data_IF_927277471666
#
_entry.id   IF_927277471666
#
_cell.length_a   1.000
_cell.length_b   1.000
_cell.length_c   1.000
_cell.angle_alpha   90.00
_cell.angle_beta   90.00
_cell.angle_gamma   90.00
#
_symmetry.space_group_name_H-M   'P 1'
#
loop_
_entity.id
_entity.type
_entity.pdbx_description
1 polymer ?
#
# COMPACT_ATOMS: atom_id res chain seq x y z
N UNK A 1 7.34 24.16 -22.46
CA UNK A 1 8.08 24.01 -21.04
C UNK A 1 7.17 24.84 -20.01
N UNK A 2 5.44 24.24 -19.70
CA UNK A 2 5.19 24.18 -18.62
C UNK A 2 6.29 24.14 -17.21
N UNK A 3 6.05 24.79 -16.52
CA UNK A 3 6.62 25.03 -15.21
C UNK A 3 5.83 24.28 -14.74
N UNK A 4 6.78 23.14 -14.09
CA UNK A 4 6.70 21.69 -13.07
C UNK A 4 5.29 22.15 -12.18
N UNK A 5 4.67 21.67 -11.77
CA UNK A 5 3.42 22.21 -11.14
C UNK A 5 4.64 22.59 -9.43
N UNK A 6 4.51 24.01 -9.35
CA UNK A 6 5.02 25.07 -8.67
C UNK A 6 4.97 24.04 -6.87
N UNK A 7 6.11 23.51 -6.34
CA UNK A 7 6.50 22.73 -5.18
C UNK A 7 5.46 23.48 -4.22
N UNK A 8 4.58 22.51 -3.65
CA UNK A 8 3.27 22.50 -2.21
C UNK A 8 2.47 23.98 -2.29
N UNK A 9 1.41 23.46 -2.60
CA UNK A 9 0.27 23.94 -2.15
C UNK A 9 0.52 22.81 -0.84
N UNK A 10 0.39 23.81 -0.13
CA UNK A 10 0.26 23.04 1.51
C UNK A 10 -1.28 23.14 1.57
N UNK A 11 -1.82 21.37 1.73
CA UNK A 11 -3.41 21.02 1.45
C UNK A 11 -3.80 20.80 3.25
N UNK A 12 -4.78 21.74 3.60
CA UNK A 12 -5.20 21.48 4.82
C UNK A 12 -6.40 19.82 4.69
N UNK A 13 -6.08 19.07 5.46
CA UNK A 13 -7.00 18.11 6.22
C UNK A 13 -7.81 18.00 7.09
N UNK A 14 -8.81 16.84 7.39
CA UNK A 14 -9.67 16.74 8.41
C UNK A 14 -9.56 15.17 8.37
N UNK A 15 -9.36 14.67 9.57
CA UNK A 15 -10.23 13.40 10.33
C UNK A 15 -11.65 13.81 11.23
N UNK A 16 -12.63 12.74 10.59
CA UNK A 16 -13.98 13.22 10.73
C UNK A 16 -14.36 11.61 11.69
N UNK A 17 -14.74 11.71 12.88
CA UNK A 17 -14.85 10.54 14.08
C UNK A 17 -16.53 10.58 13.90
N UNK A 18 -16.72 9.34 13.53
CA UNK A 18 -18.14 8.81 13.32
C UNK A 18 -18.37 8.00 14.47
N UNK A 19 -19.76 7.88 14.99
CA UNK A 19 -20.61 7.63 15.85
C UNK A 19 -21.45 6.58 15.55
N UNK A 20 -20.99 4.82 15.82
CA UNK A 20 -21.40 4.54 15.21
C UNK A 20 -23.00 3.34 16.25
N UNK A 21 -22.72 3.88 17.35
CA UNK A 21 -23.06 3.04 18.47
C UNK A 21 -24.87 2.88 17.89
N UNK A 22 -26.03 3.67 17.18
CA UNK A 22 -26.81 3.49 16.26
C UNK A 22 -26.19 3.61 14.76
N UNK A 23 -26.37 1.81 14.37
CA UNK A 23 -26.01 2.06 13.02
C UNK A 23 -27.49 2.59 11.92
N UNK A 24 -28.46 2.96 12.41
CA UNK A 24 -29.44 3.22 11.91
C UNK A 24 -29.88 5.11 12.00
N UNK A 25 -28.47 5.58 12.81
CA UNK A 25 -28.47 6.93 13.07
C UNK A 25 -26.85 7.31 12.92
N UNK A 26 -25.94 7.17 12.12
CA UNK A 26 -25.02 7.30 12.59
C UNK A 26 -24.93 9.13 12.64
N UNK A 27 -23.69 9.36 13.92
CA UNK A 27 -23.64 10.80 14.06
C UNK A 27 -22.47 11.28 14.13
N UNK A 28 -21.88 12.23 13.28
CA UNK A 28 -20.67 13.11 13.65
C UNK A 28 -20.30 13.26 15.07
N UNK A 29 -19.33 12.59 15.44
CA UNK A 29 -18.84 12.92 17.16
C UNK A 29 -18.01 14.06 17.17
N UNK A 30 -16.82 13.91 16.27
CA UNK A 30 -15.78 14.93 16.26
C UNK A 30 -15.61 15.61 14.79
N UNK A 31 -15.11 16.55 14.21
CA UNK A 31 -14.14 16.81 12.84
C UNK A 31 -12.35 16.92 13.81
N UNK A 32 -11.49 16.57 13.35
CA UNK A 32 -9.90 17.15 14.04
C UNK A 32 -9.21 17.62 12.91
N UNK A 33 -9.00 19.03 12.72
CA UNK A 33 -8.04 19.30 11.78
C UNK A 33 -6.50 18.61 11.82
N UNK A 34 -6.18 18.61 10.78
CA UNK A 34 -4.90 17.33 10.74
C UNK A 34 -3.94 19.00 10.45
N UNK A 35 -2.69 18.35 10.60
CA UNK A 35 -1.66 19.51 10.16
C UNK A 35 -1.91 19.64 8.34
N UNK A 36 -1.08 20.61 8.14
CA UNK A 36 -1.15 21.15 6.50
C UNK A 36 0.48 20.91 6.00
N UNK A 37 -0.38 19.96 5.09
CA UNK A 37 1.07 19.09 4.19
C UNK A 37 1.01 18.91 2.87
N UNK A 38 2.27 18.48 1.98
CA UNK A 38 1.82 18.48 0.42
C UNK A 38 0.94 17.42 0.31
N UNK A 39 0.62 16.44 1.39
CA UNK A 39 -0.26 15.18 1.31
C UNK A 39 -0.35 14.32 2.59
N UNK A 40 -0.95 13.66 2.74
CA UNK A 40 -1.65 12.65 3.89
C UNK A 40 -1.54 11.09 3.28
N UNK A 41 -1.04 10.49 3.60
CA UNK A 41 -1.01 8.62 3.58
C UNK A 41 -1.34 7.67 4.93
N UNK A 42 -1.85 6.86 4.87
CA UNK A 42 -2.38 6.11 5.93
C UNK A 42 -3.68 6.76 6.18
N UNK A 43 -4.28 5.51 7.13
CA UNK A 43 -5.26 5.59 8.05
C UNK A 43 -5.25 4.49 8.96
N UNK A 44 -4.71 4.39 9.63
CA UNK A 44 -4.46 3.22 10.71
C UNK A 44 -5.31 3.30 11.87
N UNK A 45 -6.52 3.30 12.08
CA UNK A 45 -7.02 2.91 13.84
C UNK A 45 -7.17 2.15 14.05
N UNK A 46 -6.10 1.70 15.18
CA UNK A 46 -5.97 0.69 16.64
C UNK A 46 -6.23 0.86 18.41
N UNK A 47 -7.23 0.11 18.51
CA UNK A 47 -7.67 0.34 19.41
C UNK A 47 -7.93 2.37 19.73
N UNK A 48 -7.67 2.81 20.87
CA UNK A 48 -8.12 4.60 20.94
C UNK A 48 -6.99 5.74 20.13
N UNK A 49 -6.17 4.59 19.28
CA UNK A 49 -5.38 5.69 18.47
C UNK A 49 -6.02 5.68 16.85
N UNK A 50 -5.54 6.48 16.33
CA UNK A 50 -5.38 7.21 15.01
C UNK A 50 -4.17 7.23 14.45
N UNK A 51 -3.52 6.51 13.57
CA UNK A 51 -2.45 6.79 12.86
C UNK A 51 -2.53 7.42 11.23
N UNK A 52 -1.82 8.16 11.00
CA UNK A 52 -1.47 9.08 9.25
C UNK A 52 -0.19 9.21 9.26
N UNK A 53 0.13 9.72 8.19
CA UNK A 53 1.14 10.46 7.97
C UNK A 53 1.40 11.49 7.30
N UNK A 54 1.97 12.60 7.36
CA UNK A 54 1.55 14.08 6.40
C UNK A 54 3.45 13.86 5.73
N UNK A 55 3.40 14.89 4.73
CA UNK A 55 4.78 15.05 4.39
C UNK A 55 5.03 16.61 4.24
N UNK A 56 6.27 17.47 4.39
CA UNK A 56 6.40 19.00 4.40
C UNK A 56 7.61 18.59 3.13
N UNK A 57 7.32 20.16 2.25
CA UNK A 57 8.47 19.96 1.64
C UNK A 57 9.52 20.82 2.37
N UNK A 58 10.76 20.52 2.05
CA UNK A 58 12.26 21.49 2.88
C UNK A 58 12.13 22.68 1.70
N UNK A 59 12.32 23.22 2.45
CA UNK A 59 12.83 24.79 1.70
C UNK A 59 13.80 25.10 1.57
N UNK A 60 14.01 25.43 0.07
CA UNK A 60 15.16 25.90 -0.97
C UNK A 60 15.58 24.06 -1.38
N UNK A 61 15.05 23.04 -0.77
CA UNK A 61 15.24 21.83 -1.48
C UNK A 61 14.46 21.10 -1.96
N UNK A 62 14.40 21.88 -3.61
CA UNK A 62 13.55 21.06 -4.76
C UNK A 62 13.30 19.71 -4.50
N UNK A 63 11.96 18.82 -4.52
CA UNK A 63 12.14 17.60 -4.75
C UNK A 63 12.40 16.84 -3.20
N UNK A 64 12.44 17.60 -1.91
CA UNK A 64 13.12 17.23 -1.01
C UNK A 64 12.02 17.16 -0.15
N UNK A 65 11.35 16.04 1.11
CA UNK A 65 10.53 16.54 1.70
C UNK A 65 10.90 15.40 2.91
N UNK A 66 10.33 16.36 4.38
CA UNK A 66 9.80 15.67 5.32
C UNK A 66 8.80 14.84 5.54
N UNK A 67 8.43 14.18 6.18
CA UNK A 67 7.37 12.82 6.94
C UNK A 67 7.73 13.19 8.47
N UNK A 68 6.07 12.89 8.54
CA UNK A 68 5.82 13.03 10.51
C UNK A 68 4.96 11.71 10.31
N UNK A 69 4.75 11.18 11.06
CA UNK A 69 3.67 10.34 11.92
C UNK A 69 2.93 11.21 12.77
N UNK A 70 1.15 11.33 12.25
CA UNK A 70 0.36 12.00 13.16
C UNK A 70 -0.49 10.98 13.63
N UNK A 71 -0.50 11.61 15.33
CA UNK A 71 -1.30 10.52 16.38
C UNK A 71 -2.50 11.58 16.76
N UNK A 72 -3.80 10.71 16.66
CA UNK A 72 -4.61 11.02 17.34
C UNK A 72 -5.10 10.36 18.73
N UNK A 73 -5.24 10.90 19.37
CA UNK A 73 -6.10 10.48 20.80
C UNK A 73 -7.62 10.46 20.72
N UNK A 74 -8.25 9.22 20.52
CA UNK A 74 -9.79 8.68 20.53
C UNK A 74 -9.90 8.17 21.97
N UNK A 75 -9.44 8.31 23.13
CA UNK A 75 -9.79 8.16 24.27
C UNK A 75 -11.19 8.59 24.72
N UNK A 76 -11.59 9.80 24.31
CA UNK A 76 -12.83 10.56 24.22
C UNK A 76 -13.04 10.62 23.15
N UNK A 77 -13.91 10.07 22.30
CA UNK A 77 -14.60 9.88 20.45
C UNK A 77 -15.14 11.55 20.28
N UNK A 78 -15.26 12.14 21.31
CA UNK A 78 -16.46 13.29 21.29
C UNK A 78 -15.29 14.64 21.32
N UNK A 79 -13.87 14.62 21.77
CA UNK A 79 -13.10 15.62 22.10
C UNK A 79 -11.52 14.62 22.07
N UNK A 80 -11.40 14.19 20.26
CA UNK A 80 -9.83 13.93 20.19
C UNK A 80 -9.11 14.67 20.20
N UNK A 81 -7.87 14.15 20.33
CA UNK A 81 -6.43 14.68 20.64
C UNK A 81 -5.50 14.52 19.78
N UNK A 82 -5.75 15.79 19.23
CA UNK A 82 -4.02 15.41 18.28
C UNK A 82 -3.26 15.40 18.89
N UNK A 83 -1.66 14.93 18.80
CA UNK A 83 -1.08 14.90 19.20
C UNK A 83 0.22 15.86 18.72
N UNK A 84 1.45 15.96 18.99
CA UNK A 84 2.65 16.48 18.52
C UNK A 84 3.29 15.49 17.26
N UNK A 85 3.29 16.46 16.10
CA UNK A 85 3.99 15.21 14.82
C UNK A 85 5.15 14.43 15.10
N UNK A 86 5.81 13.37 15.29
CA UNK A 86 7.08 12.76 14.95
C UNK A 86 7.58 12.82 13.65
N UNK A 87 8.63 13.20 13.41
CA UNK A 87 9.90 13.05 12.51
C UNK A 87 9.83 11.68 12.16
N UNK A 88 9.91 10.98 11.07
CA UNK A 88 9.90 9.57 10.52
C UNK A 88 10.85 9.59 9.26
N UNK A 89 11.43 8.09 8.99
CA UNK A 89 11.47 8.21 7.73
C UNK A 89 10.65 7.89 6.67
N UNK A 90 10.06 8.36 5.75
CA UNK A 90 9.05 7.85 4.57
C UNK A 90 7.54 7.59 4.99
N UNK A 91 6.26 7.57 4.54
CA UNK A 91 5.00 7.38 4.31
C UNK A 91 4.53 6.22 5.55
N UNK A 92 3.84 6.24 5.87
CA UNK A 92 2.99 5.26 6.84
C UNK A 92 2.39 4.13 6.07
N UNK A 93 3.14 2.91 6.44
CA UNK A 93 2.11 1.94 5.78
C UNK A 93 1.34 0.90 6.91
N UNK A 94 2.46 0.73 7.80
CA UNK A 94 2.01 -0.31 9.14
C UNK A 94 2.32 0.39 10.77
N UNK A 95 1.94 -0.45 11.56
CA UNK A 95 2.14 -0.01 12.65
C UNK A 95 2.46 -1.48 14.23
N UNK A 96 2.75 -2.01 14.29
CA UNK A 96 2.53 -3.56 14.97
C UNK A 96 2.61 -2.13 16.61
N UNK A 97 1.44 -2.06 17.29
CA UNK A 97 1.76 -1.72 18.55
C UNK A 97 2.06 -2.61 20.10
N UNK A 98 2.49 -3.78 19.75
CA UNK A 98 3.16 -4.53 20.39
C UNK A 98 4.43 -4.15 20.58
N UNK A 99 5.10 -4.12 19.90
CA UNK A 99 6.70 -3.82 19.54
C UNK A 99 6.76 -1.73 19.73
N UNK A 100 5.67 -0.95 19.51
CA UNK A 100 5.47 0.42 18.80
C UNK A 100 6.58 0.53 17.53
N UNK A 101 6.59 -0.43 16.42
CA UNK A 101 7.48 -0.25 15.17
C UNK A 101 6.32 -0.13 14.25
N UNK A 102 6.81 1.31 13.54
CA UNK A 102 6.30 1.31 12.53
C UNK A 102 6.89 0.89 10.81
N UNK A 103 6.47 0.45 9.69
CA UNK A 103 6.52 -0.35 8.55
C UNK A 103 6.47 1.45 7.74
N UNK A 104 7.24 1.95 7.19
CA UNK A 104 7.56 3.22 6.14
C UNK A 104 7.98 2.67 5.03
N UNK A 105 7.41 3.54 4.25
CA UNK A 105 8.38 3.76 2.91
C UNK A 105 8.74 4.87 2.18
N UNK A 106 10.15 4.82 2.25
CA UNK A 106 10.65 5.99 1.82
C UNK A 106 10.99 5.96 0.09
N UNK A 107 10.68 7.54 -0.46
CA UNK A 107 10.74 7.68 -1.61
C UNK A 107 12.02 8.77 -2.34
N UNK A 108 12.93 8.23 -3.07
CA UNK A 108 13.58 9.09 -3.80
C UNK A 108 13.38 8.65 -5.63
N UNK A 109 12.94 10.15 -6.08
CA UNK A 109 12.58 10.28 -7.02
C UNK A 109 13.81 10.84 -8.30
N UNK A 110 13.95 10.01 -9.43
CA UNK A 110 15.11 9.86 -10.49
C UNK A 110 14.21 10.45 -11.67
N UNK A 111 14.72 11.45 -12.25
CA UNK A 111 14.27 11.87 -13.82
C UNK A 111 15.25 11.59 -14.82
N UNK A 112 15.26 10.32 -16.12
CA UNK A 112 15.92 10.36 -17.01
C UNK A 112 15.88 10.90 -17.82
N UNK A 113 16.52 12.21 -18.51
CA UNK A 113 16.38 13.12 -19.70
C UNK A 113 16.16 12.12 -21.17
N UNK A 114 15.66 12.25 -21.58
CA UNK A 114 16.01 12.09 -23.19
C UNK A 114 16.01 11.08 -23.92
N UNK A 115 15.29 9.80 -22.93
CA UNK A 115 15.32 8.75 -22.81
C UNK A 115 14.11 7.97 -23.95
N UNK A 116 14.08 6.96 -24.83
CA UNK A 116 13.01 6.43 -26.15
C UNK A 116 12.12 5.78 -24.68
N UNK A 117 10.81 5.92 -25.51
CA UNK A 117 9.70 5.46 -24.11
C UNK A 117 10.18 4.01 -23.78
N UNK A 118 9.65 3.26 -24.66
CA UNK A 118 10.56 1.93 -24.94
C UNK A 118 11.54 1.49 -23.86
N UNK A 119 12.33 2.30 -24.08
CA UNK A 119 13.87 1.75 -22.74
C UNK A 119 13.06 2.34 -21.34
N UNK A 120 12.24 2.97 -21.14
CA UNK A 120 12.02 3.56 -20.16
C UNK A 120 10.88 2.70 -19.28
N UNK A 121 10.37 2.03 -20.22
CA UNK A 121 9.15 0.79 -19.67
C UNK A 121 9.61 -0.28 -19.13
N UNK A 122 10.73 -0.84 -20.16
CA UNK A 122 11.47 -2.20 -20.20
C UNK A 122 12.39 -2.15 -18.95
N UNK A 123 13.41 -0.84 -18.69
CA UNK A 123 13.95 -0.54 -17.42
C UNK A 123 13.18 -0.95 -15.94
N UNK A 124 12.09 0.22 -16.07
CA UNK A 124 11.34 0.41 -15.19
C UNK A 124 9.69 -0.08 -14.90
N UNK A 125 9.50 -0.70 -16.28
CA UNK A 125 7.74 -1.04 -16.61
C UNK A 125 6.51 0.14 -15.83
N UNK A 126 5.64 -0.43 -14.92
CA UNK A 126 4.84 0.44 -14.47
C UNK A 126 5.11 1.23 -12.98
N UNK A 127 6.65 1.03 -12.73
CA UNK A 127 7.00 1.62 -11.48
C UNK A 127 7.48 2.90 -12.49
N UNK A 128 7.69 3.49 -13.68
CA UNK A 128 7.47 4.81 -14.47
C UNK A 128 6.77 5.13 -14.83
N UNK A 129 6.89 6.54 -15.22
CA UNK A 129 6.01 7.29 -15.78
C UNK A 129 6.89 8.09 -16.99
N UNK A 130 6.57 8.34 -18.15
CA UNK A 130 7.05 8.74 -19.66
C UNK A 130 6.50 9.81 -20.19
N UNK A 131 7.26 11.23 -20.03
CA UNK A 131 7.06 12.54 -20.70
C UNK A 131 7.40 13.20 -21.63
N UNK A 132 6.60 12.93 -22.89
CA UNK A 132 7.10 13.02 -24.26
C UNK A 132 7.95 14.52 -24.11
N UNK A 133 8.57 14.78 -25.32
CA UNK A 133 9.32 16.31 -24.98
C UNK A 133 8.41 17.09 -26.35
N UNK A 134 7.63 16.14 -27.17
CA UNK A 134 6.57 16.22 -28.01
C UNK A 134 5.40 16.50 -27.58
N UNK A 135 4.71 17.50 -27.42
CA UNK A 135 3.42 17.52 -26.92
C UNK A 135 2.53 16.94 -28.24
N UNK A 136 2.64 16.89 -29.45
CA UNK A 136 2.10 15.84 -30.62
C UNK A 136 2.48 14.35 -30.58
N UNK A 137 3.00 13.86 -29.55
CA UNK A 137 3.49 12.14 -29.67
C UNK A 137 2.95 11.83 -30.19
N UNK A 138 0.80 11.67 -29.58
CA UNK A 138 0.14 10.66 -30.03
C UNK A 138 -0.78 10.67 -31.56
N UNK A 139 -0.18 11.83 -32.10
CA UNK A 139 0.16 11.65 -33.46
C UNK A 139 0.90 10.56 -34.15
N UNK A 140 2.18 10.34 -33.65
CA UNK A 140 2.91 8.72 -34.18
C UNK A 140 2.64 7.95 -33.39
N UNK A 141 2.48 7.22 -34.86
CA UNK A 141 1.78 5.73 -35.01
C UNK A 141 3.14 5.22 -34.17
N UNK A 142 4.19 5.31 -33.99
CA UNK A 142 5.91 4.68 -34.00
C UNK A 142 6.14 5.07 -32.22
N UNK A 143 5.50 4.49 -31.53
CA UNK A 143 5.91 4.24 -29.79
C UNK A 143 7.11 4.07 -29.69
N UNK A 144 8.11 3.44 -30.37
CA UNK A 144 8.96 3.38 -30.61
C UNK A 144 10.35 4.30 -30.63
N UNK A 145 9.51 5.70 -31.17
CA UNK A 145 10.41 6.92 -31.87
C UNK A 145 10.46 7.48 -30.70
N UNK A 146 9.24 7.86 -30.13
CA UNK A 146 8.83 9.26 -29.27
C UNK A 146 10.08 8.89 -27.91
N UNK A 147 10.96 10.26 -28.13
CA UNK A 147 11.59 10.75 -27.04
C UNK A 147 11.14 11.64 -25.89
N UNK A 148 11.55 11.71 -24.71
CA UNK A 148 11.08 12.34 -23.31
C UNK A 148 11.34 12.56 -22.21
N UNK A 149 11.33 12.27 -21.29
CA UNK A 149 11.85 12.14 -19.55
C UNK A 149 10.83 11.16 -19.06
N UNK A 150 11.63 9.87 -18.59
CA UNK A 150 11.43 8.34 -18.09
C UNK A 150 11.78 9.01 -16.45
N UNK A 151 10.22 9.42 -15.67
CA UNK A 151 10.07 9.58 -14.43
C UNK A 151 9.97 8.46 -13.33
N UNK A 152 10.56 7.98 -12.53
CA UNK A 152 10.66 6.67 -11.71
C UNK A 152 10.97 6.94 -10.29
N UNK A 153 10.75 6.10 -9.49
CA UNK A 153 10.94 6.32 -8.11
C UNK A 153 11.86 4.58 -7.13
N UNK A 154 13.03 5.28 -6.51
CA UNK A 154 13.17 4.17 -5.87
C UNK A 154 12.37 4.73 -4.20
N UNK A 155 12.45 2.84 -4.19
CA UNK A 155 11.51 2.98 -2.64
C UNK A 155 12.29 1.86 -1.87
N UNK A 156 12.45 2.09 -0.27
CA UNK A 156 12.75 1.39 0.32
C UNK A 156 11.76 1.26 1.72
N UNK A 157 11.62 0.53 2.09
CA UNK A 157 10.73 0.05 3.27
C UNK A 157 11.77 0.62 4.46
N UNK A 158 11.37 0.81 5.39
CA UNK A 158 12.19 1.59 6.47
C UNK A 158 11.56 0.89 7.81
N UNK A 159 11.91 -0.21 8.84
CA UNK A 159 11.28 -0.21 10.35
C UNK A 159 11.76 0.68 11.48
N UNK A 160 10.41 1.16 11.59
CA UNK A 160 10.80 2.13 12.55
C UNK A 160 10.72 2.11 14.18
N UNK A 161 11.01 2.33 14.85
CA UNK A 161 10.56 1.79 16.93
C UNK A 161 10.70 3.73 16.96
N UNK A 162 9.26 3.87 17.75
CA UNK A 162 8.61 5.09 18.00
C UNK A 162 8.73 4.85 19.46
N UNK A 163 9.60 5.92 20.13
CA UNK A 163 9.02 6.33 21.07
C UNK A 163 8.13 7.56 21.48
N UNK A 164 6.92 7.28 21.63
CA UNK A 164 5.69 8.05 22.08
C UNK A 164 5.98 9.16 22.86
N UNK A 165 6.80 8.69 23.77
CA UNK A 165 7.01 9.87 25.19
C UNK A 165 8.50 11.12 24.77
N UNK A 166 8.95 10.52 24.19
CA UNK A 166 10.16 11.63 23.77
C UNK A 166 9.75 11.94 22.59
N UNK A 167 8.98 11.79 21.98
CA UNK A 167 8.57 11.89 20.47
C UNK A 167 9.44 11.92 19.44
N UNK A 168 10.62 10.77 19.61
CA UNK A 168 11.25 10.67 18.44
C UNK A 168 11.18 9.19 17.96
N UNK A 169 11.98 9.24 16.49
CA UNK A 169 11.91 8.02 15.44
C UNK A 169 13.26 7.24 15.62
N UNK A 170 13.50 6.27 15.42
CA UNK A 170 14.64 5.53 15.48
C UNK A 170 14.52 4.50 14.27
N UNK A 171 15.21 4.29 13.38
CA UNK A 171 15.57 3.62 12.12
C UNK A 171 16.12 2.45 13.05
N UNK A 172 15.67 1.19 12.74
CA UNK A 172 15.88 -0.11 13.03
C UNK A 172 16.51 -0.82 11.99
N UNK A 173 15.78 -0.90 10.84
CA UNK A 173 16.51 -1.50 9.54
C UNK A 173 15.86 -0.95 8.12
N UNK A 174 16.00 -1.42 7.31
CA UNK A 174 15.66 -1.13 5.83
C UNK A 174 15.97 -1.99 4.50
N UNK A 175 14.82 -2.22 3.72
CA UNK A 175 15.10 -3.11 2.56
C UNK A 175 14.59 -2.37 1.46
N UNK A 176 15.62 -2.41 0.23
CA UNK A 176 15.19 -1.73 -0.91
C UNK A 176 13.80 -2.48 -1.51
N UNK A 177 13.06 -1.71 -2.56
CA UNK A 177 11.72 -2.85 -3.13
C UNK A 177 12.90 -2.56 -4.85
N UNK A 178 12.16 -3.12 -5.92
CA UNK A 178 12.68 -3.20 -7.07
C UNK A 178 12.12 -1.84 -7.67
N UNK A 179 13.01 -1.57 -8.43
CA UNK A 179 12.53 0.02 -9.05
C UNK A 179 11.06 -0.12 -10.19
N UNK A 180 11.05 -1.23 -10.96
CA UNK A 180 10.47 -1.45 -11.20
C UNK A 180 8.90 -2.36 -11.13
N UNK A 181 8.95 -2.49 -9.54
CA UNK A 181 7.63 -2.89 -9.09
C UNK A 181 6.69 -2.01 -9.25
N UNK A 182 5.56 -2.50 -9.10
CA UNK A 182 3.99 -2.03 -9.47
C UNK A 182 2.93 -2.83 -8.06
N UNK A 183 3.04 -2.15 -7.26
CA UNK A 183 2.55 -2.81 -6.78
C UNK A 183 0.56 -2.48 -6.06
N UNK A 184 0.09 -3.37 -5.47
CA UNK A 184 -1.47 -3.42 -5.34
C UNK A 184 -1.96 -2.12 -3.63
N UNK A 185 -2.53 -2.70 -3.42
CA UNK A 185 -3.39 -2.44 -2.06
C UNK A 185 -2.74 -3.03 -0.93
N UNK A 186 -1.92 -2.73 0.01
CA UNK A 186 -1.55 -2.73 1.00
C UNK A 186 -2.45 -3.78 2.06
N UNK A 187 -2.16 -4.31 2.62
CA UNK A 187 -2.95 -5.08 3.54
C UNK A 187 -2.32 -5.54 5.09
N UNK A 188 -2.52 -4.98 6.18
CA UNK A 188 -1.88 -5.23 7.48
C UNK A 188 -2.62 -6.19 8.37
N UNK A 189 -2.20 -6.90 8.56
CA UNK A 189 -2.80 -7.89 9.93
C UNK A 189 -1.54 -8.89 10.82
N UNK A 190 -1.92 -8.57 11.90
CA UNK A 190 -0.87 -9.19 12.86
C UNK A 190 0.52 -7.98 12.95
N UNK A 191 1.67 -8.76 12.45
CA UNK A 191 2.91 -8.01 12.23
C UNK A 191 3.51 -9.00 10.92
N UNK A 192 2.78 -8.82 10.00
CA UNK A 192 2.14 -8.87 8.40
C UNK A 192 1.59 -7.72 7.59
N UNK A 193 2.87 -7.87 6.66
CA UNK A 193 1.85 -6.78 5.21
C UNK A 193 2.26 -7.21 3.82
N UNK A 194 0.72 -7.38 3.61
CA UNK A 194 0.60 -8.31 2.10
C UNK A 194 0.94 -7.21 1.18
N UNK A 195 1.07 -7.17 0.07
CA UNK A 195 0.43 -6.58 -1.43
C UNK A 195 0.86 -8.21 -2.49
N UNK A 196 0.26 -7.39 -3.69
CA UNK A 196 0.59 -8.15 -5.14
C UNK A 196 1.67 -7.35 -5.70
N UNK A 197 2.90 -7.76 -6.71
CA UNK A 197 2.92 -7.23 -7.92
C UNK A 197 2.65 -7.46 -8.95
N UNK A 198 2.46 -6.98 -10.05
CA UNK A 198 2.49 -7.01 -11.84
C UNK A 198 3.63 -6.53 -12.37
N UNK A 199 4.37 -7.49 -12.65
CA UNK A 199 5.84 -6.77 -13.25
C UNK A 199 5.38 -6.41 -14.62
N UNK A 200 4.53 -6.27 -15.47
CA UNK A 200 4.15 -5.47 -16.80
C UNK A 200 3.08 -5.44 -17.41
N UNK A 201 3.52 -4.09 -18.50
CA UNK A 201 2.73 -3.71 -19.35
C UNK A 201 3.91 -3.92 -20.72
N UNK A 202 2.94 -5.08 -21.56
CA UNK A 202 3.62 -5.12 -22.87
C UNK A 202 4.37 -6.43 -23.30
N UNK A 203 3.72 -7.69 -23.76
CA UNK A 203 3.69 -8.42 -24.36
C UNK A 203 4.74 -9.83 -24.78
N UNK A 204 5.50 -9.55 -23.08
CA UNK A 204 5.73 -11.09 -22.99
C UNK A 204 4.44 -11.95 -22.03
N UNK A 205 4.64 -13.29 -22.63
CA UNK A 205 3.85 -14.55 -21.86
C UNK A 205 5.17 -14.74 -21.19
N UNK A 206 4.71 -14.12 -19.90
CA UNK A 206 5.76 -15.29 -18.77
C UNK A 206 5.91 -14.46 -17.52
N UNK A 207 5.18 -13.33 -16.90
CA UNK A 207 5.60 -12.37 -16.08
C UNK A 207 4.47 -13.23 -15.16
N UNK A 208 5.50 -13.96 -14.15
CA UNK A 208 3.86 -14.08 -12.77
C UNK A 208 3.67 -13.25 -11.72
N UNK A 209 2.72 -13.08 -11.64
CA UNK A 209 2.05 -11.71 -10.43
C UNK A 209 2.72 -12.27 -8.83
N UNK A 210 3.33 -11.55 -8.25
CA UNK A 210 3.76 -12.22 -7.24
C UNK A 210 2.76 -11.72 -6.04
N UNK A 211 2.67 -12.80 -5.22
CA UNK A 211 2.80 -12.21 -3.36
C UNK A 211 3.52 -11.89 -2.72
N UNK A 212 3.43 -10.46 -1.72
CA UNK A 212 4.75 -9.79 -1.42
C UNK A 212 4.02 -10.27 0.29
N UNK A 213 5.15 -10.82 1.07
CA UNK A 213 5.03 -10.63 2.48
C UNK A 213 6.32 -10.16 3.31
N UNK A 214 6.05 -8.90 4.20
CA UNK A 214 6.22 -8.52 4.98
C UNK A 214 6.79 -9.20 6.28
N UNK A 215 7.61 -9.20 7.00
CA UNK A 215 7.26 -9.51 7.94
C UNK A 215 8.47 -9.08 9.26
N UNK A 216 8.45 -9.48 10.17
CA UNK A 216 9.55 -9.46 11.39
C UNK A 216 9.53 -8.03 11.93
N UNK A 217 7.75 -7.38 12.11
CA UNK A 217 7.81 -5.80 12.67
C UNK A 217 8.29 -5.86 14.26
N UNK A 218 7.65 -6.71 14.73
CA UNK A 218 7.78 -6.90 16.26
C UNK A 218 9.32 -7.06 16.43
N UNK A 219 10.05 -8.28 15.62
CA UNK A 219 11.19 -8.47 15.88
C UNK A 219 11.75 -7.54 15.91
N UNK A 220 12.08 -6.19 15.28
CA UNK A 220 12.84 -5.46 14.89
C UNK A 220 13.48 -5.59 13.52
N UNK A 221 13.48 -6.48 12.89
CA UNK A 221 13.67 -6.62 11.43
C UNK A 221 13.03 -7.02 10.25
N UNK A 222 13.38 -6.67 9.22
CA UNK A 222 12.24 -6.64 7.84
C UNK A 222 12.91 -8.06 7.32
N UNK A 223 11.70 -8.87 7.79
CA UNK A 223 11.65 -10.07 6.71
C UNK A 223 10.67 -9.91 5.33
N UNK A 224 11.20 -9.81 4.19
CA UNK A 224 10.36 -9.33 3.16
C UNK A 224 10.89 -10.57 1.93
N UNK A 225 9.68 -11.53 1.98
CA UNK A 225 9.16 -12.47 0.85
C UNK A 225 8.47 -12.10 -0.31
N UNK A 226 8.85 -12.79 -1.32
CA UNK A 226 7.51 -12.79 -2.43
C UNK A 226 7.97 -14.14 -2.88
N UNK A 227 6.71 -14.43 -3.13
CA UNK A 227 6.46 -15.79 -4.30
C UNK A 227 5.57 -15.77 -5.17
N UNK A 228 5.85 -16.01 -6.51
CA UNK A 228 5.24 -16.57 -7.69
C UNK A 228 4.18 -16.95 -7.43
N UNK A 229 3.07 -16.76 -7.83
CA UNK A 229 1.29 -17.49 -7.83
C UNK A 229 1.45 -17.83 -9.11
N UNK A 230 1.33 -20.01 -8.67
CA UNK A 230 1.09 -20.95 -9.80
C UNK A 230 -0.08 -20.51 -10.55
N UNK A 231 -0.82 -19.34 -10.41
CA UNK A 231 -2.17 -19.42 -11.14
C UNK A 231 -1.95 -18.82 -12.85
N UNK A 232 -3.00 -19.28 -13.89
CA UNK A 232 -2.81 -18.54 -14.86
C UNK A 232 -2.10 -17.58 -15.75
N UNK A 233 -0.92 -17.68 -16.65
CA UNK A 233 -0.18 -16.22 -16.72
C UNK A 233 -1.09 -14.72 -16.80
N UNK A 234 -1.65 -14.69 -16.98
CA UNK A 234 -2.91 -13.77 -16.90
C UNK A 234 -3.79 -13.30 -16.02
N UNK A 235 -3.57 -14.21 -14.76
CA UNK A 235 -4.40 -13.97 -13.37
C UNK A 235 -3.98 -13.11 -12.65
N UNK A 236 -4.86 -11.67 -12.96
CA UNK A 236 -4.27 -10.68 -12.37
C UNK A 236 -4.97 -10.89 -10.81
N UNK A 237 -3.83 -10.99 -9.58
CA UNK A 237 -4.10 -10.83 -8.04
C UNK A 237 -5.06 -9.25 -7.35
N UNK A 238 -5.60 -9.48 -6.73
CA UNK A 238 -6.41 -8.46 -6.05
C UNK A 238 -6.03 -9.18 -3.99
N UNK A 239 -5.18 -8.28 -3.75
CA UNK A 239 -5.32 -8.73 -2.09
C UNK A 239 -6.83 -8.02 -1.87
N UNK A 240 -7.74 -8.89 -0.76
CA UNK A 240 -8.85 -8.50 -0.39
C UNK A 240 -8.99 -8.03 1.02
N UNK A 241 -8.57 -8.58 1.46
CA UNK A 241 -8.11 -8.79 3.31
C UNK A 241 -7.69 -9.66 3.69
N UNK A 242 -6.84 -9.75 5.42
CA UNK A 242 -5.99 -10.41 5.92
C UNK A 242 -5.91 -10.12 7.35
N UNK A 243 -6.01 -12.09 8.16
CA UNK A 243 -6.15 -11.70 9.45
C UNK A 243 -5.02 -12.69 9.69
N UNK A 244 -4.36 -12.38 10.90
CA UNK A 244 -3.33 -12.83 11.51
C UNK A 244 -2.45 -13.14 10.72
N UNK A 245 -1.91 -13.73 10.10
CA UNK A 245 -0.54 -14.13 9.09
C UNK A 245 -1.55 -14.86 8.04
N UNK A 246 -2.35 -14.60 7.50
CA UNK A 246 -2.92 -15.02 6.81
C UNK A 246 -3.86 -13.79 5.52
N UNK A 247 -3.55 -13.70 4.18
CA UNK A 247 -3.82 -13.15 3.37
C UNK A 247 -4.83 -13.55 2.66
N UNK A 248 -6.34 -13.14 2.45
CA UNK A 248 -6.90 -13.93 1.18
C UNK A 248 -7.14 -13.17 0.25
N UNK A 249 -6.71 -13.54 -1.25
CA UNK A 249 -6.64 -12.75 -2.47
C UNK A 249 -8.11 -13.06 -3.25
N UNK A 250 -8.20 -12.67 -4.21
CA UNK A 250 -9.33 -12.96 -5.47
C UNK A 250 -7.97 -12.92 -6.79
N UNK A 251 -8.29 -13.17 -7.47
CA UNK A 251 -8.08 -13.91 -8.96
C UNK A 251 -9.11 -13.16 -10.27
N UNK A 252 -8.07 -12.85 -10.85
CA UNK A 252 -9.54 -12.10 -12.03
C UNK A 252 -10.27 -13.28 -12.70
N UNK A 253 -9.56 -14.52 -12.80
CA UNK A 253 -10.58 -15.86 -13.38
C UNK A 253 -11.70 -16.02 -12.49
N UNK A 254 -11.84 -15.16 -10.94
CA UNK A 254 -12.11 -15.87 -9.88
C UNK A 254 -12.03 -16.45 -8.60
N UNK A 255 -11.02 -17.26 -9.06
CA UNK A 255 -10.31 -18.18 -7.78
C UNK A 255 -10.05 -16.91 -6.96
N UNK A 256 -10.28 -17.79 -5.51
CA UNK A 256 -10.14 -17.45 -4.02
C UNK A 256 -8.78 -18.00 -3.40
N UNK A 257 -7.86 -17.02 -3.05
CA UNK A 257 -6.79 -18.22 -2.86
C UNK A 257 -6.67 -17.27 -1.58
N UNK A 258 -5.91 -18.33 -0.71
CA UNK A 258 -4.99 -18.04 0.66
C UNK A 258 -3.40 -18.19 0.35
N UNK A 259 -3.14 -17.35 1.34
CA UNK A 259 -1.88 -16.91 1.52
C UNK A 259 -1.46 -17.16 3.58
N UNK A 260 -0.88 -18.19 3.76
CA UNK A 260 -0.46 -18.44 5.17
C UNK A 260 1.03 -18.22 4.72
N UNK A 261 1.48 -17.04 5.91
CA UNK A 261 2.95 -16.74 5.81
C UNK A 261 3.12 -16.86 7.55
N UNK A 262 2.58 -17.89 8.55
CA UNK A 262 3.17 -18.28 9.34
C UNK A 262 4.87 -19.06 9.73
N UNK A 263 5.03 -19.16 8.12
CA UNK A 263 6.39 -19.21 7.67
C UNK A 263 6.98 -18.48 6.88
N UNK A 264 7.87 -17.66 7.06
CA UNK A 264 8.01 -16.67 5.83
C UNK A 264 9.62 -17.09 4.94
N UNK A 265 9.40 -18.61 5.17
CA UNK A 265 10.45 -18.91 4.27
C UNK A 265 9.76 -20.16 3.73
N UNK A 266 8.53 -20.24 3.69
CA UNK A 266 7.66 -21.12 3.04
C UNK A 266 6.18 -20.80 3.10
N UNK A 267 5.93 -20.06 2.06
CA UNK A 267 4.48 -19.61 2.06
C UNK A 267 3.68 -20.68 1.70
N UNK A 268 2.35 -20.95 2.20
CA UNK A 268 1.66 -21.68 1.70
C UNK A 268 0.28 -20.92 0.87
N UNK A 269 0.29 -21.58 -0.31
CA UNK A 269 -0.59 -20.85 -0.95
C UNK A 269 -1.96 -22.05 -1.18
N UNK A 270 -3.22 -21.65 -1.00
CA UNK A 270 -4.11 -22.37 -1.45
C UNK A 270 -5.23 -21.50 -2.24
N UNK A 271 -5.73 -22.51 -3.71
CA UNK A 271 -7.24 -22.28 -3.92
C UNK A 271 -8.09 -22.85 -3.37
N UNK A 272 -9.18 -22.63 -3.07
CA UNK A 272 -10.26 -22.64 -2.39
C UNK A 272 -12.02 -22.89 -3.12
N UNK A 273 -12.26 -21.83 -3.58
CA UNK A 273 -13.10 -21.25 -4.74
C UNK A 273 -13.06 -20.61 -5.90
N UNK A 274 -14.47 -20.52 -6.80
CA UNK A 274 -14.32 -19.56 -7.80
C UNK A 274 -15.82 -18.54 -7.47
N UNK A 275 -15.17 -17.58 -7.49
CA UNK A 275 -16.95 -16.03 -7.67
C UNK A 275 -16.79 -16.21 -8.67
N UNK A 276 -17.94 -15.94 -9.61
CA UNK A 276 -18.06 -15.48 -11.39
C UNK A 276 -18.15 -14.16 -11.20
N UNK A 277 -17.90 -12.76 -9.92
CA UNK A 277 -18.40 -11.66 -9.54
C UNK A 277 -16.93 -11.53 -8.99
N UNK A 278 -16.88 -10.06 -9.24
CA UNK A 278 -16.19 -9.15 -8.42
C UNK A 278 -16.22 -8.91 -6.98
N UNK A 279 -15.43 -8.87 -6.00
CA UNK A 279 -15.52 -8.66 -4.56
C UNK A 279 -15.36 -7.53 -4.10
N UNK A 280 -16.26 -6.62 -3.75
CA UNK A 280 -16.17 -5.48 -3.07
C UNK A 280 -15.19 -5.22 -1.59
N UNK A 281 -15.60 -6.35 -0.92
CA UNK A 281 -14.85 -6.33 0.38
C UNK A 281 -14.90 -7.71 0.86
N UNK A 282 -13.95 -7.82 1.74
CA UNK A 282 -14.26 -9.29 2.54
C UNK A 282 -13.96 -9.16 3.73
N UNK A 283 -14.29 -10.52 4.42
CA UNK A 283 -14.06 -10.26 6.06
C UNK A 283 -13.57 -11.53 6.53
N UNK A 284 -12.65 -11.71 7.15
CA UNK A 284 -12.26 -13.42 7.85
C UNK A 284 -12.82 -13.49 9.19
N UNK A 285 -13.34 -14.75 9.15
CA UNK A 285 -14.00 -15.20 10.72
C UNK A 285 -13.35 -16.75 10.68
N UNK A 286 -12.37 -16.96 11.66
CA UNK A 286 -11.79 -18.55 11.61
C UNK A 286 -11.30 -19.04 10.30
N UNK A 287 -12.16 -20.28 9.90
CA UNK A 287 -12.16 -20.99 8.43
C UNK A 287 -13.11 -19.86 7.70
N UNK A 288 -13.56 -19.16 7.36
CA UNK A 288 -13.80 -18.44 6.63
C UNK A 288 -14.14 -17.29 5.86
N UNK A 289 -14.53 -16.77 4.64
CA UNK A 289 -14.09 -15.58 4.64
C UNK A 289 -15.37 -14.98 3.63
N UNK A 290 -16.25 -14.13 3.93
CA UNK A 290 -17.36 -13.51 3.89
C UNK A 290 -17.49 -12.46 2.97
N UNK A 291 -17.43 -12.89 1.45
CA UNK A 291 -17.21 -12.11 0.46
C UNK A 291 -18.18 -10.98 -0.04
N UNK A 292 -18.61 -10.04 -0.43
CA UNK A 292 -19.18 -9.04 -1.03
C UNK A 292 -19.36 -9.18 -1.97
N UNK A 293 -20.43 -9.17 -2.86
CA UNK A 293 -20.49 -9.38 -4.14
C UNK A 293 -20.93 -8.33 -5.06
N UNK A 294 -21.33 -7.26 -4.11
CA UNK A 294 -21.66 -5.85 -4.82
C UNK A 294 -23.27 -6.10 -4.68
N UNK A 295 -24.19 -6.06 -6.21
CA UNK A 295 -25.41 -6.27 -6.65
C UNK A 295 -25.94 -7.63 -6.47
N UNK A 296 -24.29 -8.48 -6.40
CA UNK A 296 -24.58 -9.94 -6.44
C UNK A 296 -24.61 -11.02 -4.71
N UNK A 297 -24.86 -9.69 -4.04
CA UNK A 297 -25.20 -10.40 -2.44
C UNK A 297 -24.12 -10.79 -1.62
N UNK A 298 -24.03 -11.63 -0.66
CA UNK A 298 -22.86 -12.20 -0.02
C UNK A 298 -22.54 -13.50 -0.94
N UNK A 299 -21.39 -14.10 -0.43
CA UNK A 299 -20.66 -15.29 -0.76
C UNK A 299 -19.93 -15.87 0.09
N UNK A 300 -20.24 -17.10 1.38
CA UNK A 300 -19.48 -17.74 2.06
C UNK A 300 -18.06 -18.75 1.39
N UNK A 301 -17.26 -18.86 1.85
CA UNK A 301 -15.91 -19.65 0.88
C UNK A 301 -15.17 -20.14 2.46
N UNK A 302 -14.99 -21.59 2.92
CA UNK A 302 -14.74 -22.08 3.62
C UNK A 302 -12.82 -22.70 3.24
N UNK A 303 -12.08 -21.65 3.91
CA UNK A 303 -10.76 -21.57 3.97
C UNK A 303 -10.15 -23.21 4.24
N UNK A 304 -10.30 -23.98 5.33
CA UNK A 304 -9.93 -25.14 5.48
C UNK A 304 -10.56 -26.20 4.48
N UNK A 305 -11.21 -25.64 3.53
CA UNK A 305 -10.74 -27.41 2.73
C UNK A 305 -10.17 -27.95 1.52
N UNK A 306 -9.98 -29.27 1.52
CA UNK A 306 -9.83 -29.47 0.26
C UNK A 306 -10.87 -29.04 -0.68
N UNK A 307 -10.18 -28.43 -1.62
CA UNK A 307 -11.46 -28.24 -2.44
C UNK A 307 -12.10 -29.12 -3.13
N UNK A 308 -13.67 -29.05 -2.95
CA UNK A 308 -14.92 -29.95 -3.97
C UNK A 308 -14.66 -31.14 -2.76
N UNK A 309 -15.82 -31.35 -2.06
CA UNK A 309 -17.07 -32.65 -1.90
C UNK A 309 -17.75 -32.40 -2.23
#
# INVERSE_FOLDING_TARGET
PEALPTVGTSHGASLRVVDLSNVDEPKLAATVTLPAGGGHTGLIAQGHRVLLSHWEPLPGLSGKARFYLDRIDLSNPSGPIALAPINVPGSLVAFDQPSANLLTVDYQREILPDVLRTTCYETFSHGAQFWPHDEQWWETDDWNTVRGQCWFMHRKLKLVHVDEINGTATLLDDHPLPDDLSTSQWLVADDRVFFTSNPQYYDDDGDESLVWVIGGLRAGELLVHNEALDAAPWAWWQPIEAEGQRLVAWTWSGGIVTVDAGDLDDLAIETHDTVPWRISSAEIEGDRAYLSLESYGLRVVDLDGVPGS
#
